data_IF_178440500832
#
_entry.id   IF_178440500832
#
_cell.length_a   1.000
_cell.length_b   1.000
_cell.length_c   1.000
_cell.angle_alpha   90.00
_cell.angle_beta   90.00
_cell.angle_gamma   90.00
#
_symmetry.space_group_name_H-M   'P 1'
#
loop_
_entity.id
_entity.type
_entity.pdbx_description
1 polymer ?
#
# COMPACT_ATOMS: atom_id res chain seq x y z
N UNK A 1 -22.12 36.00 22.38
CA UNK A 1 -20.77 35.40 21.88
C UNK A 1 -21.11 35.98 20.14
N UNK A 2 -20.00 36.41 19.71
CA UNK A 2 -19.33 37.11 18.47
C UNK A 2 -20.12 36.08 17.74
N UNK A 3 -20.75 36.12 16.57
CA UNK A 3 -21.20 34.69 15.59
C UNK A 3 -19.96 35.08 14.51
N UNK A 4 -19.47 35.67 13.83
CA UNK A 4 -17.96 36.32 13.76
C UNK A 4 -17.00 35.16 13.92
N UNK A 5 -16.65 35.27 15.23
CA UNK A 5 -15.56 34.39 16.47
C UNK A 5 -15.93 32.61 16.13
N UNK A 6 -17.20 32.28 15.87
CA UNK A 6 -17.40 31.26 15.55
C UNK A 6 -17.09 30.48 14.52
N UNK A 7 -17.45 31.24 13.02
CA UNK A 7 -17.08 30.98 12.10
C UNK A 7 -16.04 30.60 11.77
N UNK A 8 -15.06 31.81 12.07
CA UNK A 8 -13.35 31.65 11.80
C UNK A 8 -13.14 30.23 12.58
N UNK A 9 -13.36 30.36 13.64
CA UNK A 9 -12.51 29.07 14.75
C UNK A 9 -13.47 27.86 13.60
N UNK A 10 -14.88 27.72 13.30
CA UNK A 10 -14.55 26.75 12.21
C UNK A 10 -13.92 26.58 11.34
N UNK A 11 -13.74 27.82 10.14
CA UNK A 11 -13.23 27.53 9.09
C UNK A 11 -11.83 27.14 9.52
N UNK A 12 -11.24 27.56 10.98
CA UNK A 12 -9.77 26.78 11.18
C UNK A 12 -9.71 26.04 11.63
N UNK A 13 -10.44 25.12 12.38
CA UNK A 13 -10.60 23.60 12.54
C UNK A 13 -10.36 22.80 10.94
N UNK A 14 -11.66 23.15 10.57
CA UNK A 14 -11.48 22.68 8.64
C UNK A 14 -10.74 22.40 7.97
N UNK A 15 -9.60 23.41 8.10
CA UNK A 15 -8.47 23.51 7.65
C UNK A 15 -7.35 22.96 8.39
N UNK A 16 -7.73 22.70 9.91
CA UNK A 16 -6.28 22.10 10.49
C UNK A 16 -6.67 20.54 9.76
N UNK A 17 -8.08 20.17 10.07
CA UNK A 17 -8.49 18.88 9.60
C UNK A 17 -8.22 18.46 7.91
N UNK A 18 -8.22 18.68 7.37
CA UNK A 18 -7.88 18.80 5.72
C UNK A 18 -6.60 18.87 5.21
N UNK A 19 -5.79 19.41 6.21
CA UNK A 19 -4.13 19.33 5.88
C UNK A 19 -3.77 17.78 6.89
N UNK A 20 -4.33 17.36 7.55
CA UNK A 20 -4.36 16.32 8.13
C UNK A 20 -4.63 15.37 7.48
N UNK A 21 -5.98 15.12 6.92
CA UNK A 21 -5.96 14.20 6.34
C UNK A 21 -5.23 13.66 4.92
N UNK A 22 -4.76 14.86 4.38
CA UNK A 22 -4.44 15.17 2.83
C UNK A 22 -2.58 14.37 3.36
N UNK A 23 -2.17 15.17 4.60
CA UNK A 23 -0.76 14.34 5.18
C UNK A 23 -0.38 12.55 5.08
N UNK A 24 -2.04 12.25 5.70
CA UNK A 24 -2.05 10.92 6.50
C UNK A 24 -1.82 10.13 5.02
N UNK A 25 -2.96 10.58 4.42
CA UNK A 25 -3.39 10.03 2.69
C UNK A 25 -2.05 10.18 1.83
N UNK A 26 -1.30 10.87 2.08
CA UNK A 26 0.27 11.01 1.55
C UNK A 26 1.35 9.57 1.78
N UNK A 27 1.18 10.18 2.99
CA UNK A 27 2.18 8.95 4.23
C UNK A 27 1.78 7.42 3.83
N UNK A 28 0.22 7.25 3.50
CA UNK A 28 -0.41 5.76 3.59
C UNK A 28 0.59 5.34 2.13
N UNK A 29 0.30 6.98 1.14
CA UNK A 29 0.22 6.40 -0.31
C UNK A 29 1.89 6.44 -0.81
N UNK A 30 2.90 6.76 -0.12
CA UNK A 30 4.08 6.48 -0.08
C UNK A 30 4.61 5.34 0.52
N UNK A 31 4.24 4.72 1.51
CA UNK A 31 4.43 3.57 1.96
C UNK A 31 3.67 2.17 1.05
N UNK A 32 2.69 2.45 0.38
CA UNK A 32 2.26 1.77 -0.14
C UNK A 32 3.27 1.54 -1.68
N UNK A 33 3.59 2.33 -2.06
CA UNK A 33 4.60 2.33 -2.96
C UNK A 33 5.87 1.66 -3.15
N UNK A 34 6.33 2.11 -1.66
CA UNK A 34 7.62 1.46 -0.88
C UNK A 34 7.25 0.08 -1.00
N UNK A 35 6.36 -0.21 -0.51
CA UNK A 35 5.86 -1.82 -0.08
C UNK A 35 5.72 -2.75 -1.38
N UNK A 36 5.03 -1.90 -2.57
CA UNK A 36 4.68 -2.74 -3.88
C UNK A 36 6.23 -2.44 -4.55
N UNK A 37 7.29 -1.69 -4.70
CA UNK A 37 8.55 -1.57 -4.91
C UNK A 37 9.37 -2.94 -4.53
N UNK A 38 9.47 -2.56 -3.25
CA UNK A 38 10.17 -4.28 -2.23
C UNK A 38 9.44 -5.01 -2.72
N UNK A 39 7.69 -5.84 -2.71
CA UNK A 39 7.45 -6.73 -3.43
C UNK A 39 7.96 -6.74 -4.79
N UNK A 40 8.42 -6.40 -5.63
CA UNK A 40 8.66 -6.14 -7.16
C UNK A 40 10.24 -6.93 -7.11
N UNK A 41 10.64 -6.19 -6.35
CA UNK A 41 12.17 -6.26 -6.32
C UNK A 41 12.14 -7.71 -6.08
N UNK A 42 11.70 -8.50 -5.02
CA UNK A 42 12.16 -9.31 -4.21
C UNK A 42 11.69 -10.74 -5.28
N UNK A 43 10.48 -10.68 -6.02
CA UNK A 43 10.12 -11.94 -6.99
C UNK A 43 10.77 -11.97 -7.98
N UNK A 44 11.35 -10.69 -8.58
CA UNK A 44 12.15 -10.51 -9.56
C UNK A 44 13.15 -11.14 -9.33
N UNK A 45 14.31 -10.82 -8.33
CA UNK A 45 15.05 -11.25 -7.76
C UNK A 45 14.91 -13.34 -7.76
N UNK A 46 14.28 -13.87 -7.04
CA UNK A 46 13.38 -15.15 -7.39
C UNK A 46 13.27 -15.65 -8.37
N UNK A 47 12.64 -15.16 -9.81
CA UNK A 47 12.90 -15.42 -11.37
C UNK A 47 13.90 -15.56 -11.14
N UNK A 48 14.92 -14.32 -11.46
CA UNK A 48 16.17 -14.62 -11.97
C UNK A 48 16.79 -15.97 -11.35
N UNK A 49 16.93 -16.44 -10.06
CA UNK A 49 17.88 -17.13 -9.27
C UNK A 49 16.78 -18.42 -10.06
N UNK A 50 15.68 -19.30 -10.61
CA UNK A 50 15.13 -20.33 -10.87
C UNK A 50 15.69 -19.72 -12.79
N UNK A 51 15.34 -19.54 -13.25
CA UNK A 51 16.11 -19.18 -14.43
C UNK A 51 17.86 -19.84 -14.34
N UNK A 52 18.41 -19.22 -13.39
CA UNK A 52 19.66 -19.73 -13.65
C UNK A 52 19.85 -20.52 -13.00
N UNK A 53 19.49 -21.37 -11.81
CA UNK A 53 19.10 -22.68 -11.68
C UNK A 53 19.74 -23.74 -13.10
N UNK A 54 20.81 -24.66 -12.45
CA UNK A 54 21.77 -25.68 -13.58
C UNK A 54 21.00 -26.96 -13.19
N UNK A 55 20.64 -27.17 -11.93
CA UNK A 55 19.95 -27.98 -11.34
C UNK A 55 18.49 -28.84 -11.06
N UNK A 56 18.10 -27.83 -12.11
CA UNK A 56 16.13 -28.00 -12.11
C UNK A 56 15.63 -28.49 -13.46
N UNK A 57 15.00 -29.70 -13.61
CA UNK A 57 14.38 -29.73 -15.05
C UNK A 57 13.62 -28.42 -15.44
N UNK A 58 13.35 -28.73 -16.72
CA UNK A 58 12.24 -27.22 -17.61
C UNK A 58 11.01 -27.23 -16.53
N UNK A 59 10.11 -29.04 -16.04
CA UNK A 59 9.20 -28.95 -15.50
C UNK A 59 9.47 -28.22 -14.12
N UNK A 60 10.30 -28.71 -13.22
CA UNK A 60 10.64 -27.64 -11.83
C UNK A 60 10.83 -26.03 -11.80
N UNK A 61 11.57 -25.54 -13.28
CA UNK A 61 10.89 -24.08 -13.47
C UNK A 61 10.15 -23.55 -13.96
N UNK A 62 9.08 -24.37 -14.20
CA UNK A 62 8.11 -24.06 -15.19
C UNK A 62 6.92 -23.99 -13.51
N UNK A 63 6.86 -24.84 -12.67
CA UNK A 63 6.34 -25.05 -11.32
C UNK A 63 6.85 -24.19 -10.11
N UNK A 64 7.80 -23.78 -10.37
CA UNK A 64 8.82 -22.56 -9.41
C UNK A 64 8.33 -21.32 -9.39
N UNK A 65 8.14 -20.83 -10.77
CA UNK A 65 7.56 -19.84 -11.94
C UNK A 65 6.26 -19.53 -11.43
N UNK A 66 5.21 -20.42 -11.00
CA UNK A 66 3.91 -20.39 -10.93
C UNK A 66 4.02 -20.50 -9.60
N UNK A 67 4.43 -20.95 -8.58
CA UNK A 67 4.61 -20.50 -7.12
C UNK A 67 5.20 -18.89 -7.04
N UNK A 68 6.23 -18.54 -7.40
CA UNK A 68 6.70 -17.56 -7.38
C UNK A 68 5.47 -15.98 -7.85
N UNK A 69 4.76 -17.02 -8.77
CA UNK A 69 3.92 -15.68 -9.11
C UNK A 69 2.62 -15.51 -8.18
N UNK A 70 2.27 -16.75 -7.65
CA UNK A 70 1.08 -16.86 -6.91
C UNK A 70 1.11 -16.30 -5.56
N UNK A 71 2.76 -16.66 -4.81
CA UNK A 71 3.33 -15.54 -4.06
C UNK A 71 3.22 -14.67 -3.85
N UNK A 72 3.42 -13.80 -4.68
CA UNK A 72 3.53 -12.23 -5.10
C UNK A 72 1.70 -11.72 -5.37
N UNK A 73 1.21 -12.40 -5.84
CA UNK A 73 -0.25 -12.44 -6.16
C UNK A 73 -1.02 -12.10 -4.77
N UNK A 74 -0.91 -12.96 -4.23
CA UNK A 74 -1.35 -13.04 -2.51
C UNK A 74 -0.61 -11.81 -1.73
N UNK A 75 0.31 -11.74 -1.72
CA UNK A 75 1.17 -10.67 -0.65
C UNK A 75 0.33 -9.17 -1.18
N UNK A 76 0.07 -9.26 -3.00
CA UNK A 76 -0.09 -7.73 -2.92
C UNK A 76 -2.12 -7.94 -3.04
N UNK A 77 -2.47 -8.75 -2.95
CA UNK A 77 -3.77 -8.85 -2.21
C UNK A 77 -3.94 -8.06 -1.15
N UNK A 78 -3.45 -8.98 -0.31
CA UNK A 78 -3.49 -8.88 1.18
C UNK A 78 -3.25 -7.27 1.11
N UNK A 79 -1.73 -6.88 0.88
CA UNK A 79 -1.36 -5.56 0.35
C UNK A 79 -2.84 -4.41 0.61
N UNK A 80 -3.43 -4.99 -1.01
CA UNK A 80 -4.79 -4.07 -1.08
C UNK A 80 -5.91 -4.13 -0.20
N UNK A 81 -5.67 -5.05 0.76
CA UNK A 81 -7.01 -5.26 1.35
C UNK A 81 -6.80 -4.64 2.84
N UNK A 82 -5.15 -4.45 3.66
CA UNK A 82 -4.97 -3.79 4.39
C UNK A 82 -5.01 -1.97 4.22
N UNK A 83 -4.91 -2.34 3.06
CA UNK A 83 -4.86 -0.09 2.51
C UNK A 83 -6.11 -0.01 2.37
N UNK A 84 -7.49 -0.93 2.05
CA UNK A 84 -8.59 -0.26 1.75
C UNK A 84 -9.28 -0.15 3.52
N UNK A 85 -8.89 -1.48 4.17
CA UNK A 85 -9.26 -0.70 5.81
C UNK A 85 -9.11 0.35 6.35
N UNK A 86 -7.47 0.60 6.25
CA UNK A 86 -7.00 1.65 6.35
C UNK A 86 -7.04 2.89 6.11
N UNK A 87 -7.61 3.25 4.68
CA UNK A 87 -8.63 4.38 4.09
C UNK A 87 -9.82 4.16 4.62
N UNK A 88 -10.78 3.45 4.66
CA UNK A 88 -11.79 3.21 5.57
C UNK A 88 -11.70 3.67 6.55
N UNK A 89 -11.30 3.36 7.52
CA UNK A 89 -10.73 3.96 9.20
C UNK A 89 -10.26 5.55 9.08
N UNK A 90 -9.43 5.67 8.15
CA UNK A 90 -8.79 7.24 8.03
C UNK A 90 -9.97 8.15 8.00
N UNK A 91 -10.68 7.65 6.84
CA UNK A 91 -11.86 8.66 6.48
C UNK A 91 -12.74 8.96 7.86
N UNK A 92 -13.04 7.49 7.94
CA UNK A 92 -14.38 7.25 9.50
C UNK A 92 -13.93 8.49 10.57
N UNK A 93 -12.33 8.19 10.92
CA UNK A 93 -12.13 8.82 12.20
C UNK A 93 -11.92 10.06 12.06
N UNK A 94 -12.12 10.66 10.65
CA UNK A 94 -11.85 12.07 10.86
C UNK A 94 -13.19 12.95 9.89
N UNK A 95 -14.24 11.79 9.81
CA UNK A 95 -15.41 13.04 9.81
C UNK A 95 -16.63 12.51 11.24
#
# INVERSE_FOLDING_TARGET
MNENYLIKTKNEKNTFHNNVISEVNQKISNAMTDTENTSKEKYTAKQALIEAANDMTTQEKIDAMDENFNHRNIEHVKSILILTIKNIITNKVFY
#
